data_IF_595500927038
#
_entry.id   IF_595500927038
#
_cell.length_a   1.000
_cell.length_b   1.000
_cell.length_c   1.000
_cell.angle_alpha   90.00
_cell.angle_beta   90.00
_cell.angle_gamma   90.00
#
_symmetry.space_group_name_H-M   'P 1'
#
loop_
_entity.id
_entity.type
_entity.pdbx_description
1 polymer ?
#
# COMPACT_ATOMS: atom_id res chain seq x y z
N UNK A 1 -24.10 -13.15 54.86
CA UNK A 1 -23.79 -14.10 55.45
C UNK A 1 -24.47 -15.75 55.32
N UNK A 2 -24.12 -16.61 54.74
CA UNK A 2 -22.92 -17.22 54.74
C UNK A 2 -22.94 -18.11 53.60
N UNK A 3 -22.11 -18.06 52.16
CA UNK A 3 -22.11 -19.23 51.47
C UNK A 3 -20.84 -20.15 51.95
N UNK A 4 -21.16 -21.24 51.84
CA UNK A 4 -20.19 -22.42 51.67
C UNK A 4 -20.59 -23.56 50.50
N UNK A 5 -19.67 -23.26 49.71
CA UNK A 5 -18.63 -23.71 48.73
C UNK A 5 -18.69 -25.42 49.30
N UNK A 6 -19.12 -25.90 47.87
CA UNK A 6 -18.60 -27.22 47.51
C UNK A 6 -19.05 -27.79 46.25
N UNK A 7 -18.62 -27.83 45.03
CA UNK A 7 -18.38 -28.08 44.37
C UNK A 7 -17.32 -28.51 43.34
N UNK A 8 -17.40 -30.31 42.81
CA UNK A 8 -17.11 -30.29 41.27
C UNK A 8 -17.71 -32.12 41.23
N UNK A 9 -19.00 -32.09 40.18
CA UNK A 9 -19.49 -32.72 39.82
C UNK A 9 -20.37 -32.02 39.03
N UNK A 10 -18.74 -31.04 38.06
CA UNK A 10 -19.51 -30.64 36.73
C UNK A 10 -18.90 -31.91 35.08
N UNK A 11 -20.33 -32.50 35.10
CA UNK A 11 -19.99 -33.65 33.78
C UNK A 11 -19.32 -32.95 32.94
N UNK A 12 -18.15 -34.02 32.40
CA UNK A 12 -17.78 -34.34 31.00
C UNK A 12 -18.57 -33.39 29.99
N UNK A 13 -18.09 -32.72 29.29
CA UNK A 13 -18.57 -32.00 27.85
C UNK A 13 -17.36 -31.98 27.14
N UNK A 14 -17.21 -32.43 26.30
CA UNK A 14 -15.84 -32.35 25.46
C UNK A 14 -16.77 -31.91 24.01
N UNK A 15 -16.76 -30.21 23.90
CA UNK A 15 -17.30 -29.15 22.78
C UNK A 15 -15.91 -28.63 22.34
N UNK A 16 -15.44 -29.33 21.12
CA UNK A 16 -14.12 -29.39 20.59
C UNK A 16 -14.70 -27.42 19.73
N UNK A 17 -14.32 -26.54 20.44
CA UNK A 17 -14.06 -25.13 20.49
C UNK A 17 -12.85 -25.41 18.73
N UNK A 18 -13.71 -25.53 17.39
CA UNK A 18 -12.25 -25.62 16.39
C UNK A 18 -11.95 -24.14 16.50
N UNK A 19 -10.79 -23.86 16.85
CA UNK A 19 -10.19 -22.84 16.63
C UNK A 19 -9.83 -22.06 15.12
N UNK A 20 -10.58 -21.29 14.34
CA UNK A 20 -9.65 -20.79 13.44
C UNK A 20 -8.04 -20.02 14.07
N UNK A 21 -7.27 -21.13 13.42
CA UNK A 21 -5.94 -20.92 13.36
C UNK A 21 -5.75 -19.77 12.97
N UNK A 22 -5.31 -18.54 13.72
CA UNK A 22 -4.24 -17.39 13.01
C UNK A 22 -4.68 -17.30 12.05
N UNK A 23 -5.83 -16.70 11.71
CA UNK A 23 -5.54 -14.81 10.69
C UNK A 23 -4.87 -14.27 11.24
N UNK A 24 -3.79 -14.18 11.25
CA UNK A 24 -2.64 -13.40 11.32
C UNK A 24 -1.39 -13.04 10.02
N UNK A 25 -1.96 -12.59 9.24
CA UNK A 25 -1.26 -11.89 8.16
C UNK A 25 -1.46 -10.55 7.84
N UNK A 26 -1.75 -9.86 8.53
CA UNK A 26 -1.31 -8.29 8.08
C UNK A 26 -0.13 -8.54 7.88
N UNK A 27 -0.31 -8.72 6.04
CA UNK A 27 1.15 -8.57 5.14
C UNK A 27 1.57 -7.29 4.78
N UNK A 28 2.22 -6.90 6.20
CA UNK A 28 3.16 -5.78 5.59
C UNK A 28 4.30 -6.02 4.59
N UNK A 29 3.62 -6.52 3.84
CA UNK A 29 4.91 -6.26 2.32
C UNK A 29 5.63 -4.41 2.89
N UNK A 30 6.40 -4.48 3.48
CA UNK A 30 7.45 -3.58 3.68
C UNK A 30 7.91 -3.64 2.48
N UNK A 31 7.82 -2.18 1.73
CA UNK A 31 8.80 -1.09 0.91
C UNK A 31 8.88 -1.25 -0.49
N UNK A 32 7.14 -1.81 -1.36
CA UNK A 32 7.69 -1.31 -2.45
C UNK A 32 6.40 -0.03 -2.74
N UNK A 33 6.84 0.99 -3.12
CA UNK A 33 6.17 2.10 -3.06
C UNK A 33 4.81 1.88 -3.79
N UNK A 34 3.67 2.64 -2.68
CA UNK A 34 2.36 2.39 -3.10
C UNK A 34 1.88 3.58 -4.39
N UNK A 35 3.07 3.61 -5.34
CA UNK A 35 3.29 4.61 -6.22
C UNK A 35 2.19 3.54 -7.44
N UNK A 36 1.01 3.97 -8.07
CA UNK A 36 0.09 3.82 -8.92
C UNK A 36 0.40 4.60 -10.25
N UNK A 37 0.20 3.76 -11.02
CA UNK A 37 -0.01 4.36 -12.29
C UNK A 37 -1.19 5.44 -12.68
N UNK A 38 -0.94 6.80 -12.50
CA UNK A 38 -2.12 7.56 -12.10
C UNK A 38 -3.39 7.79 -13.43
N UNK A 39 -3.16 7.02 -14.49
CA UNK A 39 -3.95 7.21 -16.09
C UNK A 39 -4.48 5.58 -15.75
N UNK A 40 -4.00 4.65 -15.34
CA UNK A 40 -4.37 3.30 -14.90
C UNK A 40 -4.75 2.17 -14.03
N UNK A 41 -4.22 2.67 -12.74
CA UNK A 41 -4.02 2.54 -11.27
C UNK A 41 -3.27 1.08 -11.41
N UNK A 42 -2.34 0.84 -12.24
CA UNK A 42 -1.93 -0.49 -11.82
C UNK A 42 -0.57 -0.13 -10.97
N UNK A 43 -0.26 -0.91 -10.20
CA UNK A 43 0.47 -0.65 -9.19
C UNK A 43 1.75 -1.12 -9.35
N UNK A 44 3.07 -0.50 -8.86
CA UNK A 44 4.63 -0.53 -8.82
C UNK A 44 4.98 -1.97 -8.59
N UNK A 45 4.95 -2.51 -9.21
CA UNK A 45 5.22 -3.95 -9.32
C UNK A 45 6.48 -4.10 -10.11
N UNK A 46 7.63 -5.60 -9.72
CA UNK A 46 8.76 -5.75 -10.37
C UNK A 46 8.82 -6.02 -12.35
N UNK A 47 6.97 -6.48 -12.54
CA UNK A 47 6.91 -6.85 -13.67
C UNK A 47 6.48 -5.11 -14.48
N UNK A 48 5.78 -4.68 -13.82
CA UNK A 48 5.91 -3.10 -14.26
C UNK A 48 6.35 -1.90 -13.47
N UNK A 49 7.36 -1.81 -14.06
CA UNK A 49 8.40 -0.66 -13.58
C UNK A 49 7.74 0.85 -13.83
N UNK A 50 7.10 1.53 -13.02
CA UNK A 50 6.09 2.76 -13.39
C UNK A 50 7.23 3.35 -13.83
N UNK A 51 7.40 4.33 -14.93
CA UNK A 51 7.92 5.66 -15.14
C UNK A 51 7.62 6.90 -14.02
N UNK A 52 8.32 7.62 -14.31
CA UNK A 52 8.12 9.10 -13.53
C UNK A 52 7.94 10.01 -14.63
N UNK A 53 7.41 11.04 -14.85
CA UNK A 53 6.89 12.28 -15.05
C UNK A 53 8.62 12.93 -15.05
N UNK A 54 8.94 12.99 -16.51
CA UNK A 54 10.05 13.61 -16.76
C UNK A 54 10.22 15.28 -16.15
N UNK A 55 9.18 15.96 -16.21
CA UNK A 55 9.45 17.55 -16.21
C UNK A 55 8.89 17.63 -14.68
N UNK A 56 7.74 16.82 -14.03
CA UNK A 56 7.71 17.51 -12.57
C UNK A 56 8.21 16.17 -11.59
N UNK A 57 8.15 15.19 -12.13
CA UNK A 57 8.86 14.34 -11.34
C UNK A 57 8.23 13.74 -9.74
N UNK A 58 6.99 13.65 -9.81
CA UNK A 58 5.56 14.01 -8.82
C UNK A 58 4.63 12.52 -9.07
N UNK A 59 4.28 12.61 -10.75
CA UNK A 59 3.25 11.71 -11.13
C UNK A 59 4.29 10.18 -11.52
N UNK A 60 3.54 9.31 -11.66
CA UNK A 60 4.35 7.88 -11.98
C UNK A 60 2.92 7.46 -12.72
N UNK A 61 4.08 6.32 -14.08
CA UNK A 61 3.02 5.92 -15.24
C UNK A 61 3.64 4.92 -15.16
N UNK A 62 2.69 3.61 -16.27
CA UNK A 62 3.07 2.50 -16.53
C UNK A 62 3.99 2.95 -17.84
N UNK A 63 3.46 3.58 -18.70
CA UNK A 63 4.32 4.27 -20.01
C UNK A 63 3.61 5.49 -20.69
N UNK A 64 4.28 5.72 -21.45
CA UNK A 64 4.32 7.38 -22.29
C UNK A 64 2.71 6.76 -22.66
N UNK A 65 1.83 5.98 -23.03
CA UNK A 65 0.61 6.18 -23.62
C UNK A 65 -0.10 6.49 -22.44
N UNK A 66 -0.06 6.18 -21.32
CA UNK A 66 -0.40 6.00 -20.02
C UNK A 66 -0.20 7.48 -19.71
N UNK A 67 0.55 8.04 -19.59
CA UNK A 67 1.24 9.33 -18.93
C UNK A 67 0.49 10.77 -20.40
N UNK A 68 0.32 10.24 -21.90
CA UNK A 68 -0.47 10.67 -22.50
C UNK A 68 -1.78 10.94 -22.33
N UNK A 69 -2.64 9.73 -22.09
CA UNK A 69 -4.16 10.00 -21.55
C UNK A 69 -3.84 10.94 -20.79
N UNK A 70 -2.95 10.96 -19.19
CA UNK A 70 -3.45 11.91 -18.25
C UNK A 70 -3.08 13.23 -18.54
N UNK A 71 -1.94 13.31 -19.55
CA UNK A 71 -1.53 14.71 -19.82
C UNK A 71 -2.65 16.11 -19.76
N UNK A 72 -3.75 15.59 -20.33
CA UNK A 72 -4.75 17.03 -20.32
C UNK A 72 -4.83 17.18 -19.07
N UNK A 73 -5.00 16.39 -18.33
CA UNK A 73 -5.24 16.91 -16.63
C UNK A 73 -4.20 17.46 -15.89
N UNK A 74 -2.83 16.21 -16.31
CA UNK A 74 -1.68 16.53 -15.36
C UNK A 74 -0.73 17.59 -15.98
N UNK A 75 -0.93 18.21 -16.88
CA UNK A 75 -0.71 19.55 -17.62
C UNK A 75 -0.53 21.08 -16.75
N UNK A 76 -1.71 20.47 -16.05
CA UNK A 76 -1.54 22.37 -14.84
C UNK A 76 -0.93 22.22 -14.15
N UNK A 77 -0.53 20.94 -13.26
CA UNK A 77 -0.07 20.82 -12.10
C UNK A 77 1.08 20.14 -12.07
N UNK A 78 1.83 19.60 -13.21
CA UNK A 78 2.95 19.58 -13.85
C UNK A 78 3.52 20.55 -14.41
N UNK A 79 3.42 21.93 -14.50
CA UNK A 79 4.27 23.03 -14.54
C UNK A 79 4.11 23.22 -13.09
N UNK A 80 3.44 23.60 -12.06
CA UNK A 80 3.62 23.90 -10.99
C UNK A 80 4.81 22.94 -10.19
N UNK A 81 4.57 21.60 -10.52
CA UNK A 81 5.21 21.03 -9.17
C UNK A 81 6.85 20.67 -9.91
N UNK A 82 6.86 20.96 -11.39
CA UNK A 82 8.19 21.31 -11.84
C UNK A 82 9.01 22.01 -11.46
N UNK A 83 8.68 23.18 -10.70
CA UNK A 83 9.34 24.31 -9.93
C UNK A 83 9.78 23.65 -8.94
N UNK A 84 9.03 22.88 -7.84
CA UNK A 84 9.54 22.48 -6.40
C UNK A 84 10.05 21.27 -6.59
N UNK A 85 10.22 20.67 -7.85
CA UNK A 85 11.55 19.56 -8.35
C UNK A 85 12.49 20.07 -8.63
N UNK A 86 13.13 21.29 -8.73
CA UNK A 86 14.45 21.41 -9.37
C UNK A 86 15.19 21.92 -7.60
N UNK A 87 14.00 21.73 -6.52
CA UNK A 87 14.97 21.75 -4.99
C UNK A 87 15.14 20.59 -4.19
N UNK A 88 14.57 19.09 -5.16
CA UNK A 88 14.83 18.47 -4.18
C UNK A 88 16.37 17.59 -4.53
N UNK A 89 16.68 16.80 -3.29
CA UNK A 89 18.17 16.08 -3.26
C UNK A 89 18.46 15.68 -4.48
N UNK A 90 19.34 16.23 -5.00
CA UNK A 90 19.94 15.01 -5.89
C UNK A 90 20.78 13.31 -5.21
N UNK A 91 19.87 12.56 -5.07
CA UNK A 91 20.88 11.39 -4.27
C UNK A 91 21.46 10.98 -5.78
N UNK A 92 22.87 10.98 -6.12
CA UNK A 92 23.56 10.82 -6.30
C UNK A 92 24.28 9.41 -6.34
N UNK A 93 23.79 8.31 -7.03
CA UNK A 93 23.91 6.87 -7.36
C UNK A 93 25.20 6.66 -7.27
N UNK A 94 25.76 6.42 -5.77
CA UNK A 94 27.12 5.61 -5.65
C UNK A 94 27.21 3.83 -6.70
#
# INVERSE_FOLDING_TARGET
MDIPKNHPYFSSGAGAYASPAGVRAADKVAGRDARQCGSCGKPNTIACSLKVCTKCRSAWYCDRECQKKDFARHKKECAGLAQAAATGPSVAKR
#
